data_IF_110409833739
#
_entry.id   IF_110409833739
#
_cell.length_a   1.000
_cell.length_b   1.000
_cell.length_c   1.000
_cell.angle_alpha   90.00
_cell.angle_beta   90.00
_cell.angle_gamma   90.00
#
_symmetry.space_group_name_H-M   'P 1'
#
loop_
_entity.id
_entity.type
_entity.pdbx_description
1 polymer ?
#
# COMPACT_ATOMS: atom_id res chain seq x y z
N UNK A 1 -4.81 -6.18 15.15
CA UNK A 1 -4.60 -5.42 13.99
C UNK A 1 -5.45 -5.34 12.87
N UNK A 2 -5.24 -4.29 12.18
CA UNK A 2 -6.90 -4.29 11.58
C UNK A 2 -6.73 -5.23 10.28
N UNK A 3 -7.32 -5.95 9.71
CA UNK A 3 -7.63 -6.71 8.43
C UNK A 3 -7.35 -5.43 6.98
N UNK A 4 -6.74 -5.97 6.02
CA UNK A 4 -6.78 -5.24 4.77
C UNK A 4 -7.99 -5.20 4.66
N UNK A 5 -9.19 -6.26 4.37
CA UNK A 5 -10.35 -5.82 3.76
C UNK A 5 -11.47 -5.18 4.65
N UNK A 6 -10.98 -4.39 5.64
CA UNK A 6 -11.13 -3.30 6.40
C UNK A 6 -10.90 -1.96 5.74
N UNK A 7 -9.67 -1.86 5.48
CA UNK A 7 -8.98 -1.13 4.87
C UNK A 7 -9.71 -0.21 3.53
N UNK A 8 -10.61 -1.47 2.83
CA UNK A 8 -11.17 -1.67 1.30
C UNK A 8 -12.55 -0.67 1.16
N UNK A 9 -12.21 0.47 0.63
CA UNK A 9 -13.84 1.07 0.30
C UNK A 9 -14.56 0.32 -0.66
N UNK A 10 -15.86 0.19 -0.43
CA UNK A 10 -16.70 -0.62 -1.49
C UNK A 10 -16.80 0.24 -3.16
N UNK A 11 -16.54 1.69 -2.66
CA UNK A 11 -17.10 2.53 -3.65
C UNK A 11 -16.05 2.76 -4.44
N UNK A 12 -14.59 2.21 -4.02
CA UNK A 12 -13.25 2.46 -4.57
C UNK A 12 -13.39 2.19 -6.52
N UNK A 13 -13.64 3.34 -7.41
CA UNK A 13 -13.19 2.87 -8.35
C UNK A 13 -11.81 3.10 -8.76
N UNK A 14 -10.89 3.46 -7.82
CA UNK A 14 -9.57 2.91 -8.22
C UNK A 14 -8.93 3.16 -7.15
N UNK A 15 -7.44 2.19 -7.13
CA UNK A 15 -6.47 2.09 -5.81
C UNK A 15 -4.87 2.52 -6.39
N UNK A 16 -4.66 3.80 -5.67
CA UNK A 16 -2.91 3.76 -5.93
C UNK A 16 -2.14 3.69 -4.71
N UNK A 17 -1.06 2.87 -5.46
CA UNK A 17 -0.15 2.05 -4.62
C UNK A 17 0.94 2.42 -4.83
N UNK A 18 1.95 3.85 -3.96
CA UNK A 18 2.91 3.77 -4.01
C UNK A 18 4.35 3.97 -2.86
N UNK A 19 5.07 2.97 -3.45
CA UNK A 19 6.20 3.18 -2.08
C UNK A 19 7.10 4.23 -2.71
N UNK A 20 7.43 5.01 -1.29
CA UNK A 20 8.22 5.83 -0.96
C UNK A 20 9.71 5.19 -0.19
N UNK A 21 10.69 5.76 -0.46
CA UNK A 21 11.83 5.36 -0.39
C UNK A 21 12.55 6.51 0.95
N UNK A 22 12.76 6.03 1.89
CA UNK A 22 13.42 7.48 2.16
C UNK A 22 14.65 7.17 3.14
N UNK A 23 14.97 5.91 3.35
CA UNK A 23 16.67 5.41 3.78
C UNK A 23 16.72 4.67 5.27
N UNK A 24 15.92 5.92 5.94
CA UNK A 24 16.00 5.71 7.51
C UNK A 24 14.49 5.67 8.56
N UNK A 25 14.15 5.04 9.46
CA UNK A 25 12.92 5.08 9.92
C UNK A 25 12.21 6.29 10.60
N UNK A 26 13.47 7.05 11.01
CA UNK A 26 13.18 8.25 11.27
C UNK A 26 12.62 9.21 10.39
N UNK A 27 12.90 8.98 9.41
CA UNK A 27 12.47 10.16 7.70
C UNK A 27 11.56 9.16 7.29
N UNK A 28 11.27 8.13 7.23
CA UNK A 28 9.78 7.17 7.24
C UNK A 28 8.65 7.94 7.48
N UNK A 29 9.05 7.62 8.80
CA UNK A 29 8.44 8.76 9.92
C UNK A 29 7.68 10.06 9.69
N UNK A 30 8.76 10.82 9.33
CA UNK A 30 8.24 12.09 9.45
C UNK A 30 8.09 12.35 8.05
N UNK A 31 8.61 11.70 6.70
CA UNK A 31 7.16 11.61 5.57
C UNK A 31 5.56 11.12 5.78
N UNK A 32 6.28 10.35 6.36
CA UNK A 32 4.31 10.07 7.37
C UNK A 32 3.50 10.77 8.44
N UNK A 33 3.84 11.41 9.19
CA UNK A 33 3.44 12.48 9.81
C UNK A 33 3.44 14.32 9.10
N UNK A 34 4.22 14.35 8.28
CA UNK A 34 4.13 15.17 7.13
C UNK A 34 2.56 15.06 6.52
N UNK A 35 2.44 13.94 5.82
CA UNK A 35 1.37 13.83 5.24
C UNK A 35 0.48 13.60 5.83
N UNK A 36 0.31 12.96 7.19
CA UNK A 36 -0.70 13.30 8.14
C UNK A 36 -1.41 14.58 8.55
N UNK A 37 -0.30 15.50 8.28
CA UNK A 37 -0.61 16.89 8.97
C UNK A 37 -1.15 18.16 7.09
N UNK A 38 -0.62 17.02 6.44
CA UNK A 38 -1.26 18.16 5.19
C UNK A 38 -2.56 17.76 4.74
N UNK A 39 -3.35 16.39 5.41
CA UNK A 39 -4.37 15.75 5.19
C UNK A 39 -5.08 16.15 6.33
N UNK A 40 -5.02 16.71 7.11
CA UNK A 40 -5.77 17.28 8.23
C UNK A 40 -6.01 18.86 8.00
N UNK A 41 -5.21 19.32 7.50
CA UNK A 41 -5.34 20.74 7.07
C UNK A 41 -5.71 21.08 5.81
N UNK A 42 -6.13 20.19 5.10
CA UNK A 42 -6.86 20.61 3.80
C UNK A 42 -7.91 19.99 3.56
N UNK A 43 -9.04 20.43 2.71
CA UNK A 43 -10.44 20.17 2.57
C UNK A 43 -10.31 18.56 1.78
N UNK A 44 -10.41 17.68 2.23
CA UNK A 44 -10.98 16.51 1.88
C UNK A 44 -11.78 16.74 0.18
N UNK A 45 -10.96 16.18 -0.25
CA UNK A 45 -11.60 16.02 -2.22
C UNK A 45 -12.73 14.79 -1.61
N UNK A 46 -13.82 15.32 -1.86
CA UNK A 46 -15.02 14.29 -1.94
C UNK A 46 -14.98 13.09 -2.85
N UNK A 47 -14.04 12.95 -3.53
CA UNK A 47 -13.86 11.96 -4.32
C UNK A 47 -12.25 11.33 -3.90
N UNK A 48 -11.87 11.81 -2.71
CA UNK A 48 -10.85 10.73 -2.05
C UNK A 48 -12.20 9.73 -0.77
N UNK A 49 -12.11 8.55 -1.00
CA UNK A 49 -12.55 8.07 -0.28
C UNK A 49 -11.92 6.97 0.53
N UNK A 50 -10.68 6.94 0.94
CA UNK A 50 -9.71 6.41 1.73
C UNK A 50 -8.31 6.61 1.69
N UNK A 51 -7.54 6.97 2.66
CA UNK A 51 -6.34 6.98 2.43
C UNK A 51 -5.64 6.38 3.88
N UNK A 52 -4.78 5.03 3.91
CA UNK A 52 -3.88 4.60 4.53
C UNK A 52 -1.68 4.86 4.23
N UNK A 53 -1.40 4.74 5.41
CA UNK A 53 -0.36 4.77 5.12
C UNK A 53 0.54 3.66 6.30
N UNK A 54 1.53 2.47 5.92
CA UNK A 54 2.13 2.10 6.60
C UNK A 54 3.68 2.16 5.88
N UNK A 55 4.33 1.90 7.35
CA UNK A 55 5.93 1.66 7.40
C UNK A 55 6.35 0.36 7.39
N UNK A 56 7.27 0.52 6.10
CA UNK A 56 8.19 -0.57 6.11
C UNK A 56 8.95 -1.15 7.63
N UNK A 57 9.23 -2.60 7.53
CA UNK A 57 9.26 -3.66 9.18
C UNK A 57 11.08 -3.36 9.42
N UNK A 58 11.78 -2.82 7.82
CA UNK A 58 13.06 -3.08 8.04
C UNK A 58 13.48 -1.32 8.10
N UNK A 59 12.34 -0.16 8.27
CA UNK A 59 12.36 1.20 8.51
C UNK A 59 12.95 1.89 7.15
N UNK A 60 13.03 1.35 5.97
CA UNK A 60 13.68 2.69 4.55
C UNK A 60 12.64 2.78 4.11
N UNK A 61 10.95 2.17 4.40
CA UNK A 61 10.26 2.76 3.10
C UNK A 61 9.10 3.03 3.91
N UNK A 62 8.11 3.74 3.42
CA UNK A 62 6.54 3.98 3.43
C UNK A 62 5.49 3.21 2.37
N UNK A 63 4.41 2.88 2.49
CA UNK A 63 3.98 2.64 1.73
C UNK A 63 2.13 3.50 1.50
N UNK A 64 2.25 4.15 1.04
CA UNK A 64 0.68 4.91 0.44
C UNK A 64 0.05 4.05 -0.09
N UNK A 65 -1.18 4.04 0.16
CA UNK A 65 -2.37 3.28 -0.41
C UNK A 65 -4.02 4.43 -0.07
N UNK A 66 -3.93 5.05 -1.74
CA UNK A 66 -5.29 5.58 -1.74
C UNK A 66 -6.11 5.09 -2.09
N UNK A 67 -7.67 5.46 -2.38
CA UNK A 67 -9.09 4.79 -2.92
C UNK A 67 -9.61 5.96 -3.30
N UNK A 68 -9.91 6.04 -4.71
CA UNK A 68 -10.55 7.62 -5.06
C UNK A 68 -11.92 6.79 -5.62
N UNK A 69 -12.68 7.72 -5.98
CA UNK A 69 -13.94 7.34 -6.82
C UNK A 69 -13.76 6.95 -8.24
N UNK A 70 -13.01 7.41 -9.01
CA UNK A 70 -12.32 7.27 -10.46
C UNK A 70 -10.55 7.59 -10.56
N UNK A 71 -10.43 7.33 -11.56
CA UNK A 71 -8.48 7.55 -11.87
C UNK A 71 -9.05 9.11 -12.35
N UNK A 72 -9.89 9.59 -13.40
CA UNK A 72 -10.44 11.15 -13.66
C UNK A 72 -10.21 11.77 -12.46
N UNK A 73 -10.94 11.50 -11.57
CA UNK A 73 -11.24 12.26 -10.18
C UNK A 73 -9.69 12.97 -9.51
N UNK A 74 -9.12 11.32 -9.35
CA UNK A 74 -7.61 11.91 -8.59
C UNK A 74 -6.48 12.46 -9.75
N UNK A 75 -6.57 12.64 -11.11
CA UNK A 75 -6.25 13.19 -11.80
C UNK A 75 -6.52 15.06 -11.95
N UNK A 76 -7.78 15.02 -12.30
CA UNK A 76 -8.15 16.30 -11.74
C UNK A 76 -7.52 16.77 -10.14
N UNK A 77 -8.30 15.93 -9.20
CA UNK A 77 -7.31 16.57 -8.26
C UNK A 77 -5.42 16.89 -8.25
N UNK A 78 -5.13 15.93 -8.60
CA UNK A 78 -3.42 15.76 -8.66
C UNK A 78 -2.72 16.80 -9.40
N UNK A 79 -3.83 17.42 -10.29
CA UNK A 79 -3.04 18.53 -11.51
C UNK A 79 -2.91 19.61 -10.63
N UNK A 80 -4.29 19.63 -9.52
CA UNK A 80 -3.93 21.44 -9.18
C UNK A 80 -3.80 21.35 -7.70
N UNK A 81 -3.35 20.12 -6.98
CA UNK A 81 -2.72 19.88 -5.63
C UNK A 81 -1.64 19.23 -5.56
N UNK A 82 -1.38 18.32 -6.16
CA UNK A 82 -0.13 17.26 -5.86
C UNK A 82 1.25 17.64 -5.46
N UNK A 83 1.44 18.89 -6.09
CA UNK A 83 2.86 19.40 -6.17
C UNK A 83 2.90 20.32 -4.73
N UNK A 84 1.65 21.12 -4.32
CA UNK A 84 1.38 21.49 -3.43
C UNK A 84 1.78 20.55 -1.76
N UNK A 85 0.91 19.26 -1.74
CA UNK A 85 0.70 18.16 -0.88
C UNK A 85 2.07 17.48 -1.20
N UNK A 86 3.16 17.51 -1.50
CA UNK A 86 4.21 16.78 -1.53
C UNK A 86 5.56 17.57 -1.09
N UNK A 87 5.30 19.11 -1.73
CA UNK A 87 6.22 20.32 -1.31
C UNK A 87 6.85 20.13 0.12
N UNK A 88 5.79 20.18 0.89
CA UNK A 88 6.43 19.97 2.74
C UNK A 88 7.39 19.08 2.89
N UNK A 89 6.93 17.56 2.38
CA UNK A 89 7.58 16.50 2.35
C UNK A 89 8.75 16.92 1.84
N UNK A 90 9.41 16.79 0.53
CA UNK A 90 10.23 16.57 -0.14
C UNK A 90 11.24 17.52 0.83
N UNK A 91 10.64 19.23 1.39
CA UNK A 91 11.65 19.89 2.10
C UNK A 91 11.84 19.13 3.69
N UNK A 92 10.54 18.35 4.17
CA UNK A 92 11.25 17.78 5.28
C UNK A 92 12.21 16.20 5.01
N UNK A 93 12.27 15.64 4.17
CA UNK A 93 12.70 14.62 3.73
C UNK A 93 13.66 14.35 2.55
N UNK A 94 14.16 15.24 2.44
CA UNK A 94 15.59 15.49 0.93
C UNK A 94 15.76 14.42 0.58
N UNK A 95 15.71 14.01 -0.94
CA UNK A 95 16.08 12.87 -1.62
C UNK A 95 15.73 11.51 -1.38
N UNK A 96 13.90 12.17 -0.95
CA UNK A 96 12.95 10.97 -1.26
C UNK A 96 12.54 10.04 -2.60
N UNK A 97 12.67 8.59 -2.66
CA UNK A 97 12.76 8.24 -3.79
C UNK A 97 11.06 8.07 -4.09
N UNK A 98 10.49 8.32 -5.06
CA UNK A 98 9.26 7.95 -5.67
C UNK A 98 9.43 6.96 -6.72
N UNK A 99 9.54 5.78 -6.91
CA UNK A 99 10.06 4.95 -7.81
C UNK A 99 8.95 4.85 -8.59
N UNK A 100 7.42 5.16 -8.39
CA UNK A 100 6.22 5.20 -9.30
C UNK A 100 4.43 5.25 -8.42
N UNK A 101 4.14 5.75 -9.25
CA UNK A 101 2.68 5.98 -8.45
C UNK A 101 1.99 4.69 -9.62
N UNK A 102 1.38 3.53 -8.84
CA UNK A 102 0.43 2.28 -9.56
C UNK A 102 -1.03 3.03 -9.24
N UNK A 103 -1.53 2.99 -10.37
CA UNK A 103 -3.10 3.39 -10.48
C UNK A 103 -3.83 1.56 -10.94
N UNK A 104 -4.55 0.94 -10.48
CA UNK A 104 -5.26 -0.04 -9.66
C UNK A 104 -6.44 -0.68 -9.72
N UNK A 105 -6.67 -1.65 -9.70
CA UNK A 105 -8.11 -1.81 -9.32
C UNK A 105 -8.00 -3.23 -8.14
N UNK A 106 -8.72 -3.14 -7.36
CA UNK A 106 -8.98 -4.49 -6.65
C UNK A 106 -9.65 -6.04 -7.25
N UNK A 107 -8.82 -6.90 -7.91
CA UNK A 107 -9.57 -7.81 -8.62
C UNK A 107 -10.04 -9.09 -7.88
N UNK A 108 -9.57 -9.14 -7.10
CA UNK A 108 -9.99 -10.63 -5.89
C UNK A 108 -9.34 -10.28 -4.73
N UNK A 109 -10.15 -10.89 -3.25
CA UNK A 109 -9.66 -10.80 -2.42
C UNK A 109 -9.94 -12.37 -2.19
N UNK A 110 -8.24 -13.07 -1.17
CA UNK A 110 -8.57 -14.63 -0.97
C UNK A 110 -8.60 -14.76 0.60
N UNK A 111 -9.54 -14.86 1.39
CA UNK A 111 -9.31 -14.86 3.08
C UNK A 111 -9.85 -16.05 3.45
N UNK A 112 -8.09 -16.84 3.94
CA UNK A 112 -7.67 -18.45 4.09
C UNK A 112 -8.04 -18.18 5.66
N UNK A 113 -8.12 -17.32 6.77
CA UNK A 113 -8.07 -17.05 7.93
C UNK A 113 -8.67 -15.72 8.36
N UNK A 114 -9.94 -15.65 8.73
CA UNK A 114 -10.57 -14.45 9.09
C UNK A 114 -10.54 -13.86 10.77
N UNK A 115 -10.31 -15.29 11.30
CA UNK A 115 -10.09 -14.98 12.97
C UNK A 115 -8.44 -14.79 13.23
N UNK A 116 -8.12 -14.88 12.33
CA UNK A 116 -6.53 -14.69 12.66
C UNK A 116 -5.69 -13.28 12.62
N UNK A 117 -5.29 -12.97 13.70
CA UNK A 117 -4.61 -11.41 13.74
C UNK A 117 -3.54 -11.08 12.83
N UNK A 118 -3.70 -10.17 12.06
CA UNK A 118 -2.70 -9.52 10.88
C UNK A 118 -1.56 -9.02 11.91
N UNK A 119 -0.23 -9.53 11.73
CA UNK A 119 0.96 -9.02 12.15
C UNK A 119 1.65 -7.97 11.51
N UNK A 120 2.16 -8.98 10.20
CA UNK A 120 2.47 -7.73 9.17
C UNK A 120 1.70 -7.91 7.53
N UNK A 121 1.87 -6.68 6.74
CA UNK A 121 1.15 -7.01 5.41
C UNK A 121 2.40 -7.22 4.76
N UNK A 122 2.61 -8.35 3.79
CA UNK A 122 3.20 -8.76 2.88
C UNK A 122 3.11 -7.92 1.33
N UNK A 123 4.10 -6.94 0.92
CA UNK A 123 3.79 -6.17 -0.58
C UNK A 123 4.64 -6.60 -1.32
N UNK A 124 4.48 -7.39 -2.87
CA UNK A 124 4.92 -7.90 -4.28
C UNK A 124 4.16 -7.23 -5.32
N UNK A 125 5.15 -7.29 -6.17
CA UNK A 125 4.88 -6.88 -7.77
C UNK A 125 5.52 -7.82 -8.60
N UNK A 126 3.66 -8.73 -8.91
CA UNK A 126 4.57 -9.86 -9.55
C UNK A 126 3.40 -9.03 -11.36
N UNK A 127 4.02 -10.10 -12.04
CA UNK A 127 3.37 -10.16 -13.67
C UNK A 127 1.74 -10.19 -13.31
N UNK A 128 0.69 -10.22 -13.79
CA UNK A 128 -0.87 -10.64 -13.46
C UNK A 128 -0.85 -11.80 -13.72
N UNK A 129 -0.28 -12.91 -14.42
CA UNK A 129 -0.98 -13.98 -14.61
C UNK A 129 0.06 -15.34 -13.63
N UNK A 130 0.98 -14.60 -12.81
CA UNK A 130 1.67 -14.93 -11.74
C UNK A 130 0.91 -14.73 -10.30
N UNK A 131 -0.31 -13.80 -10.25
CA UNK A 131 -0.37 -13.41 -9.20
C UNK A 131 -1.20 -14.76 -8.29
N UNK A 132 -1.98 -15.73 -8.86
CA UNK A 132 -2.74 -16.89 -8.33
C UNK A 132 -1.78 -18.02 -7.62
N UNK A 133 -0.53 -17.53 -8.54
CA UNK A 133 0.55 -18.22 -6.70
C UNK A 133 1.03 -17.93 -5.84
N UNK A 134 0.83 -16.56 -5.72
CA UNK A 134 0.23 -15.54 -4.36
C UNK A 134 -0.94 -16.03 -3.08
N UNK A 135 -1.53 -16.33 -3.74
CA UNK A 135 -2.99 -16.43 -3.24
C UNK A 135 -3.09 -17.96 -2.66
N UNK A 136 -1.57 -18.96 -2.84
CA UNK A 136 -2.18 -19.92 -2.44
C UNK A 136 -2.13 -20.12 -0.96
N UNK A 137 -2.99 -21.26 0.00
CA UNK A 137 -2.89 -21.39 1.35
C UNK A 137 -1.52 -21.52 1.95
N UNK A 138 -0.88 -21.49 2.65
CA UNK A 138 0.58 -21.26 2.93
C UNK A 138 0.71 -20.88 4.31
N UNK A 139 1.15 -21.99 5.55
CA UNK A 139 1.44 -21.59 6.88
C UNK A 139 1.57 -19.91 7.34
N UNK A 140 0.51 -19.21 8.06
CA UNK A 140 0.47 -18.34 8.55
C UNK A 140 -0.16 -17.05 7.42
N UNK A 141 -0.24 -17.48 6.05
CA UNK A 141 -1.18 -16.73 5.47
C UNK A 141 -2.41 -16.41 6.20
N UNK A 142 -2.80 -15.34 5.97
CA UNK A 142 -4.43 -15.19 6.76
C UNK A 142 -5.20 -14.50 5.47
N UNK A 143 -4.94 -13.75 4.18
CA UNK A 143 -5.45 -13.54 3.34
C UNK A 143 -4.58 -12.68 2.23
N UNK A 144 -5.17 -12.57 1.06
CA UNK A 144 -4.30 -12.26 -0.18
C UNK A 144 -5.20 -10.92 -1.13
N UNK A 145 -4.87 -9.71 -1.59
CA UNK A 145 -5.61 -8.93 -1.85
C UNK A 145 -4.42 -8.68 -3.42
N UNK A 146 -5.15 -8.77 -4.77
CA UNK A 146 -4.82 -8.64 -5.88
C UNK A 146 -5.08 -7.58 -6.52
N UNK A 147 -4.12 -6.17 -6.47
CA UNK A 147 -4.51 -5.20 -7.30
C UNK A 147 -4.08 -5.34 -8.67
N UNK A 148 -4.92 -5.26 -9.80
CA UNK A 148 -4.35 -5.44 -11.26
C UNK A 148 -3.70 -4.21 -11.85
N UNK A 149 -2.49 -3.69 -12.07
CA UNK A 149 -2.26 -2.00 -12.73
C UNK A 149 -3.48 -1.95 -13.90
N UNK A 150 -3.77 -0.63 -14.12
CA UNK A 150 -4.80 -0.28 -15.88
C UNK A 150 -4.15 -1.26 -16.66
N UNK A 151 -3.21 -1.27 -17.07
CA UNK A 151 -2.54 -1.92 -18.29
C UNK A 151 -2.57 -3.47 -18.01
N UNK A 152 -2.87 -4.17 -17.20
CA UNK A 152 -3.40 -5.85 -16.70
C UNK A 152 -2.21 -6.37 -16.94
N UNK A 153 -1.10 -5.70 -16.79
CA UNK A 153 0.02 -6.30 -17.45
C UNK A 153 1.21 -7.10 -15.94
N UNK A 154 0.61 -6.24 -14.78
CA UNK A 154 1.11 -6.04 -13.31
C UNK A 154 0.13 -6.41 -12.31
N UNK A 155 0.60 -7.48 -11.35
CA UNK A 155 -0.51 -7.22 -10.18
C UNK A 155 0.57 -7.16 -8.83
N UNK A 156 -0.49 -5.54 -8.07
CA UNK A 156 0.16 -5.69 -6.77
C UNK A 156 -0.69 -6.69 -6.01
N UNK A 157 0.65 -7.32 -4.99
CA UNK A 157 -0.32 -8.38 -3.73
C UNK A 157 -0.13 -7.81 -2.66
N UNK A 158 -1.08 -7.50 -1.99
CA UNK A 158 -0.32 -7.65 -0.40
C UNK A 158 -1.52 -8.62 0.47
N UNK A 159 -0.53 -9.28 1.03
CA UNK A 159 -0.67 -10.31 1.81
C UNK A 159 -0.66 -10.00 3.23
N UNK A 160 -1.81 -10.55 3.74
CA UNK A 160 -2.05 -10.87 5.63
C UNK A 160 -1.38 -11.64 6.18
N UNK A 161 -0.14 -11.50 7.03
CA UNK A 161 0.18 -12.85 7.54
C UNK A 161 0.57 -12.65 8.96
N UNK A 162 0.33 -13.59 10.05
CA UNK A 162 0.21 -13.71 11.10
C UNK A 162 1.44 -13.00 11.91
N UNK A 163 2.82 -13.07 11.28
CA UNK A 163 3.71 -12.58 11.70
C UNK A 163 4.94 -12.75 10.42
N UNK A 164 6.24 -11.36 10.73
CA UNK A 164 7.38 -11.72 9.94
C UNK A 164 7.47 -13.07 9.62
N UNK A 165 7.76 -13.53 10.58
CA UNK A 165 8.51 -15.56 10.26
C UNK A 165 8.12 -16.29 9.18
N UNK A 166 6.33 -16.20 9.69
CA UNK A 166 5.95 -17.05 8.61
C UNK A 166 5.93 -16.24 7.41
N UNK A 167 5.76 -15.24 6.76
CA UNK A 167 5.94 -14.54 5.54
C UNK A 167 7.29 -15.00 4.92
N UNK A 168 8.67 -14.48 6.12
CA UNK A 168 10.06 -15.10 5.21
C UNK A 168 10.38 -16.60 5.04
N UNK A 169 9.15 -17.65 5.79
CA UNK A 169 9.84 -18.57 5.76
C UNK A 169 9.27 -19.09 4.12
N UNK A 170 8.56 -18.14 3.44
CA UNK A 170 8.05 -18.19 2.16
C UNK A 170 8.74 -17.51 1.00
N UNK A 171 9.23 -16.23 1.58
CA UNK A 171 9.93 -15.60 0.22
C UNK A 171 11.50 -16.25 0.88
N UNK A 172 12.06 -16.76 1.20
CA UNK A 172 13.07 -17.35 1.26
C UNK A 172 13.13 -19.28 0.55
N UNK A 173 12.02 -19.35 -0.03
CA UNK A 173 11.23 -20.72 -0.47
C UNK A 173 11.26 -19.90 -2.30
N UNK A 174 11.20 -19.29 -2.21
CA UNK A 174 10.91 -18.49 -3.39
C UNK A 174 12.38 -17.60 -4.26
N UNK A 175 12.97 -18.31 -5.38
CA UNK A 175 14.34 -18.04 -5.72
C UNK A 175 13.92 -16.75 -7.20
N UNK A 176 13.12 -16.44 -7.30
CA UNK A 176 12.68 -15.32 -8.16
C UNK A 176 11.76 -13.78 -7.88
N UNK A 177 12.55 -12.96 -8.88
CA UNK A 177 11.87 -11.48 -8.51
C UNK A 177 11.65 -10.85 -7.50
N UNK A 178 11.91 -9.49 -7.76
CA UNK A 178 11.74 -8.22 -6.76
C UNK A 178 11.36 -8.35 -5.86
N UNK A 179 11.71 -8.17 -4.50
CA UNK A 179 11.71 -8.70 -3.23
C UNK A 179 10.05 -7.67 -2.52
N UNK A 180 9.46 -8.87 -2.05
CA UNK A 180 8.45 -9.05 -1.53
C UNK A 180 8.90 -7.78 -0.20
N UNK A 181 8.14 -6.78 0.09
CA UNK A 181 8.53 -6.03 1.06
C UNK A 181 7.24 -5.62 2.49
N UNK A 182 7.68 -5.90 3.37
CA UNK A 182 6.96 -6.34 5.00
C UNK A 182 6.63 -4.91 5.16
N UNK A 183 5.27 -4.71 5.61
CA UNK A 183 4.74 -3.34 6.21
C UNK A 183 3.86 -3.45 7.40
N UNK A 184 4.04 -3.03 8.26
CA UNK A 184 2.60 -2.62 9.62
C UNK A 184 1.82 -1.10 9.48
N UNK A 185 0.25 -1.53 9.48
CA UNK A 185 -0.39 -0.13 8.99
C UNK A 185 0.10 1.12 10.21
N UNK A 186 0.45 2.03 10.06
CA UNK A 186 0.87 3.36 11.07
C UNK A 186 -0.16 4.50 11.03
N UNK A 187 -0.79 4.75 9.80
CA UNK A 187 -1.74 5.70 10.02
C UNK A 187 -3.53 5.40 8.69
N UNK A 188 -4.91 5.18 9.03
CA UNK A 188 -5.78 5.20 8.47
C UNK A 188 -7.16 6.56 8.44
N UNK A 189 -6.79 7.05 7.61
CA UNK A 189 -7.85 7.81 7.04
C UNK A 189 -9.34 7.34 6.49
N UNK A 190 -10.20 7.07 6.66
CA UNK A 190 -11.19 6.66 6.31
C UNK A 190 -12.60 8.30 6.52
N UNK A 191 -13.15 8.49 5.01
CA UNK A 191 -14.31 9.24 5.01
C UNK A 191 -15.64 8.69 5.34
#
# INVERSE_FOLDING_TARGET
>A
MTHFTELVHPDAGTALISEWRTGAPERSRAAADAMIGEFAAAETPSALLAQHLFLSTDGTSLLFYAQWTSDEDHLVWARAHRDARVSRIDTLVPGIERPGLNRTRLRRSVIHDAEGCPGVFGVATVAADDAEGTVLPTPGLLAAHVHLTTDGARAIVITEWTDAASHEAVAAATDDGPGSQRYTLHHSFLD
#
